data_IF_418569796838
#
_entry.id   IF_418569796838
#
_cell.length_a   1.000
_cell.length_b   1.000
_cell.length_c   1.000
_cell.angle_alpha   90.00
_cell.angle_beta   90.00
_cell.angle_gamma   90.00
#
_symmetry.space_group_name_H-M   'P 1'
#
loop_
_entity.id
_entity.type
_entity.pdbx_description
1 polymer ?
#
# COMPACT_ATOMS: atom_id res chain seq x y z
N UNK A 1 -9.07 27.60 -4.34
CA UNK A 1 -8.65 26.30 -3.63
C UNK A 1 -7.46 25.21 -4.66
N UNK A 2 -6.61 24.78 -4.05
CA UNK A 2 -5.48 24.73 -4.88
C UNK A 2 -5.97 22.91 -5.53
N UNK A 3 -5.72 22.84 -6.67
CA UNK A 3 -6.44 22.01 -7.57
C UNK A 3 -5.74 20.86 -7.81
N UNK A 4 -4.44 20.78 -7.24
CA UNK A 4 -3.26 19.98 -7.72
C UNK A 4 -3.19 19.07 -6.48
N UNK A 5 -3.53 18.93 -5.32
CA UNK A 5 -3.10 17.91 -3.89
C UNK A 5 -2.82 16.77 -4.35
N UNK A 6 -2.23 16.45 -3.33
CA UNK A 6 -2.12 14.93 -3.59
C UNK A 6 -3.43 13.84 -2.97
N UNK A 7 -3.57 13.15 -3.12
CA UNK A 7 -4.40 11.77 -3.37
C UNK A 7 -4.25 10.95 -2.25
N UNK A 8 -5.39 10.33 -1.05
CA UNK A 8 -5.49 9.41 -0.75
C UNK A 8 -5.69 8.38 -0.96
N UNK A 9 -5.31 7.49 -1.03
CA UNK A 9 -5.53 6.00 -2.12
C UNK A 9 -5.88 4.90 -1.25
N UNK A 10 -6.72 4.06 -1.34
CA UNK A 10 -6.87 2.59 -0.69
C UNK A 10 -6.36 1.92 -2.36
N UNK A 11 -5.03 1.02 -1.85
CA UNK A 11 -4.19 -0.02 -2.74
C UNK A 11 -4.49 -1.51 -2.22
N UNK A 12 -5.25 -2.43 -3.27
CA UNK A 12 -5.05 -3.77 -3.66
C UNK A 12 -3.57 -4.44 -3.89
N UNK A 13 -2.82 -5.04 -3.27
CA UNK A 13 -1.50 -5.29 -3.77
C UNK A 13 -1.49 -7.21 -3.72
N UNK A 14 -1.35 -7.59 -4.55
CA UNK A 14 -0.89 -9.47 -4.86
C UNK A 14 0.53 -9.74 -3.47
N UNK A 15 -0.37 -10.73 -3.18
CA UNK A 15 1.00 -11.24 -2.18
C UNK A 15 1.84 -11.45 -2.97
N UNK A 16 3.10 -11.68 -2.58
CA UNK A 16 4.10 -12.49 -3.55
C UNK A 16 4.19 -14.24 -2.70
N UNK A 17 4.18 -13.88 -1.72
CA UNK A 17 3.91 -15.80 -0.97
C UNK A 17 2.45 -16.56 -1.23
N UNK A 18 2.59 -18.09 -0.95
CA UNK A 18 1.32 -18.23 -1.24
C UNK A 18 0.46 -18.23 0.05
N UNK A 19 -0.79 -18.50 -0.82
CA UNK A 19 -1.79 -18.12 0.49
C UNK A 19 -2.13 -19.12 1.50
N UNK A 20 -2.11 -18.96 2.53
CA UNK A 20 -2.20 -19.83 4.20
C UNK A 20 -4.04 -20.01 4.62
N UNK A 21 -4.38 -18.63 4.21
CA UNK A 21 -5.83 -18.88 4.43
C UNK A 21 -6.95 -19.98 3.46
N UNK A 22 -7.78 -20.97 4.34
CA UNK A 22 -8.65 -21.61 3.63
C UNK A 22 -9.32 -21.37 1.85
N UNK A 23 -9.69 -19.87 2.59
CA UNK A 23 -10.53 -19.43 0.75
C UNK A 23 -9.63 -18.68 0.49
N UNK A 24 -7.83 -18.70 0.80
CA UNK A 24 -7.46 -17.95 0.21
C UNK A 24 -7.56 -16.46 0.42
N UNK A 25 -8.18 -16.08 0.98
CA UNK A 25 -8.37 -14.39 1.14
C UNK A 25 -7.57 -14.10 1.63
N UNK A 26 -6.02 -14.18 1.99
CA UNK A 26 -4.68 -13.60 2.30
C UNK A 26 -3.43 -13.71 0.71
N UNK A 27 -4.23 -13.55 -0.75
CA UNK A 27 -3.98 -13.81 -1.52
C UNK A 27 -3.37 -12.80 -2.08
N UNK A 28 -4.13 -11.64 -1.96
CA UNK A 28 -4.00 -10.08 -1.62
C UNK A 28 -4.03 -9.31 -0.05
N UNK A 29 -3.32 -8.21 -0.13
CA UNK A 29 -3.34 -7.39 0.81
C UNK A 29 -3.93 -5.78 0.49
N UNK A 30 -4.18 -4.97 1.69
CA UNK A 30 -4.57 -3.42 1.42
C UNK A 30 -3.19 -3.09 1.60
N UNK A 31 -2.99 -1.83 1.63
CA UNK A 31 -2.31 -0.28 2.36
C UNK A 31 -2.99 0.69 1.13
N UNK A 32 -2.65 1.87 2.21
CA UNK A 32 -2.71 3.30 1.97
C UNK A 32 -1.75 3.74 1.16
N UNK A 33 -2.00 4.49 -0.11
CA UNK A 33 -1.39 5.26 -0.87
C UNK A 33 -1.80 6.70 -0.63
N UNK A 34 -0.41 7.25 -0.72
CA UNK A 34 -0.65 9.30 -1.03
C UNK A 34 0.21 9.29 -2.08
N UNK A 35 -0.21 9.77 -2.92
CA UNK A 35 0.27 10.17 -4.32
C UNK A 35 -0.14 11.27 -5.35
N UNK A 36 0.04 11.59 -5.86
CA UNK A 36 -0.28 12.64 -6.89
C UNK A 36 -1.35 12.23 -7.42
N UNK A 37 -2.21 13.69 -8.07
CA UNK A 37 -3.13 13.58 -8.33
C UNK A 37 -3.15 12.77 -9.81
N UNK A 38 -1.86 13.22 -10.64
CA UNK A 38 -1.63 13.27 -11.85
C UNK A 38 -0.08 12.69 -11.47
N UNK A 39 -0.09 11.27 -12.32
CA UNK A 39 1.63 10.19 -12.43
C UNK A 39 2.18 11.47 -13.13
N UNK A 40 3.22 11.93 -13.11
CA UNK A 40 4.10 12.96 -14.00
C UNK A 40 5.35 12.32 -13.24
N UNK A 41 6.47 11.97 -14.48
CA UNK A 41 7.92 11.57 -13.77
C UNK A 41 8.45 12.63 -13.24
N UNK A 42 8.92 12.26 -12.14
CA UNK A 42 9.82 13.22 -10.50
C UNK A 42 8.85 12.99 -9.68
N UNK A 43 7.57 12.66 -9.56
CA UNK A 43 7.11 12.74 -8.10
C UNK A 43 6.89 11.28 -7.84
N UNK A 44 6.94 11.44 -6.54
CA UNK A 44 6.98 9.94 -5.92
C UNK A 44 5.27 9.67 -5.54
N UNK A 45 5.33 8.59 -5.25
CA UNK A 45 4.27 7.84 -4.00
C UNK A 45 5.00 7.49 -2.72
N UNK A 46 4.19 7.37 -1.67
CA UNK A 46 4.35 6.83 -0.46
C UNK A 46 2.93 5.61 -0.13
N UNK A 47 3.65 4.68 0.15
CA UNK A 47 2.96 3.77 0.29
C UNK A 47 3.00 3.27 1.77
N UNK A 48 1.67 3.54 2.35
CA UNK A 48 1.92 2.63 3.74
C UNK A 48 0.96 1.66 4.26
N UNK A 49 1.90 0.55 4.84
CA UNK A 49 1.05 -0.48 5.34
C UNK A 49 1.51 -1.13 6.79
N UNK A 50 0.90 -1.95 7.30
CA UNK A 50 0.99 -2.75 8.58
C UNK A 50 1.31 -4.37 7.66
N UNK A 51 2.56 -4.80 8.13
CA UNK A 51 3.00 -6.03 8.07
C UNK A 51 3.13 -7.07 8.90
N UNK A 52 2.76 -8.15 9.20
CA UNK A 52 3.24 -9.23 10.04
C UNK A 52 4.64 -9.43 9.47
N UNK A 53 5.43 -9.42 10.39
CA UNK A 53 6.74 -10.10 10.07
C UNK A 53 7.31 -11.31 11.65
N UNK A 54 8.63 -12.13 10.95
CA UNK A 54 8.72 -13.28 11.92
C UNK A 54 9.99 -12.55 12.70
N UNK A 55 9.86 -12.66 13.94
CA UNK A 55 10.59 -12.37 15.13
C UNK A 55 11.76 -13.15 15.06
N UNK A 56 13.09 -13.00 15.31
CA UNK A 56 14.51 -13.48 15.77
C UNK A 56 14.26 -14.12 17.13
N UNK A 57 14.07 -15.78 17.16
CA UNK A 57 13.12 -16.68 18.18
C UNK A 57 12.20 -16.96 17.99
N UNK A 58 11.23 -16.86 17.10
CA UNK A 58 10.44 -17.42 16.96
C UNK A 58 9.09 -16.22 17.37
N UNK A 59 7.47 -16.82 17.26
CA UNK A 59 6.44 -15.62 16.92
C UNK A 59 6.63 -14.80 15.62
N UNK A 60 5.58 -13.63 16.27
CA UNK A 60 5.62 -12.98 14.93
C UNK A 60 5.36 -11.61 15.62
N UNK A 61 5.47 -10.26 14.61
CA UNK A 61 5.30 -8.69 14.98
C UNK A 61 4.52 -8.06 14.16
N UNK A 62 3.71 -6.68 14.30
CA UNK A 62 3.01 -5.87 13.29
C UNK A 62 4.23 -5.15 13.02
N UNK A 63 4.85 -4.82 12.23
CA UNK A 63 5.38 -3.47 11.66
C UNK A 63 4.51 -2.52 10.66
N UNK A 64 4.47 -1.53 10.89
CA UNK A 64 4.34 -0.36 9.81
C UNK A 64 5.25 -0.05 8.95
N UNK A 65 5.29 0.27 7.76
CA UNK A 65 6.29 1.17 7.21
C UNK A 65 5.91 1.65 6.01
N UNK A 66 6.52 2.75 5.78
CA UNK A 66 6.86 3.78 4.30
C UNK A 66 7.82 3.40 3.27
N UNK A 67 6.56 3.01 2.56
CA UNK A 67 7.34 2.84 1.51
C UNK A 67 7.31 3.36 -0.05
N UNK A 68 8.61 2.92 -1.16
CA UNK A 68 7.80 3.67 -2.40
C UNK A 68 6.86 2.50 -3.11
N UNK A 69 5.33 2.48 -3.57
CA UNK A 69 4.84 1.13 -3.72
C UNK A 69 5.24 0.05 -4.65
N UNK A 70 5.56 -0.69 -5.13
CA UNK A 70 5.66 -1.33 -5.23
C UNK A 70 4.61 -1.63 -6.55
N UNK A 71 4.92 -0.78 -7.82
CA UNK A 71 4.03 -0.69 -8.90
C UNK A 71 3.86 -2.08 -9.49
N UNK A 72 5.24 -2.91 -9.55
CA UNK A 72 4.67 -4.41 -10.09
C UNK A 72 3.47 -5.57 -9.63
N UNK A 73 3.24 -5.43 -8.73
CA UNK A 73 2.35 -5.91 -7.16
C UNK A 73 0.73 -4.90 -7.21
N UNK A 74 0.95 -3.85 -7.84
CA UNK A 74 -0.30 -3.29 -7.60
C UNK A 74 -1.47 -3.61 -8.56
N UNK A 75 -2.34 -4.29 -8.07
CA UNK A 75 -3.31 -5.13 -8.82
C UNK A 75 -4.73 -3.39 -8.92
N UNK A 76 -4.78 -2.80 -7.74
CA UNK A 76 -6.18 -1.21 -8.02
C UNK A 76 -5.63 -0.05 -7.21
N UNK A 77 -6.28 0.21 -7.48
CA UNK A 77 -6.27 1.93 -6.63
C UNK A 77 -7.18 2.11 -6.91
N UNK A 78 -7.88 3.29 -5.34
CA UNK A 78 -9.41 3.59 -5.53
C UNK A 78 -8.89 5.10 -4.62
N UNK A 79 -9.37 6.09 -5.21
CA UNK A 79 -9.09 7.29 -4.66
C UNK A 79 -9.92 7.44 -3.66
N UNK A 80 -9.68 7.93 -2.15
CA UNK A 80 -10.79 7.91 -1.10
C UNK A 80 -10.65 9.33 -0.36
N UNK A 81 -10.00 10.20 -0.98
CA UNK A 81 -9.49 11.13 -0.63
C UNK A 81 -8.74 12.30 -1.36
N UNK A 82 -8.43 13.70 -0.77
CA UNK A 82 -7.91 14.80 -1.40
C UNK A 82 -6.73 14.84 0.07
N UNK A 83 -5.68 15.08 0.44
CA UNK A 83 -4.41 15.13 1.48
C UNK A 83 -4.61 16.73 1.36
N UNK A 84 -4.94 17.07 2.91
CA UNK A 84 -4.62 18.52 3.35
C UNK A 84 -3.18 19.60 2.47
N UNK A 85 -3.02 20.52 2.95
CA UNK A 85 -1.73 20.98 2.72
C UNK A 85 -0.82 21.24 3.89
#
# INVERSE_FOLDING_TARGET
MPSNKDRLYVGLFARGGAPTMPGKEDTCHWGLIIGPKYETQGKSSVQYHAKETVKVGGGSEWVFEELTPPTNMLLVRVVIGKVED
#
